data_IF_216212900788
#
_entry.id   IF_216212900788
#
_cell.length_a   1.000
_cell.length_b   1.000
_cell.length_c   1.000
_cell.angle_alpha   90.00
_cell.angle_beta   90.00
_cell.angle_gamma   90.00
#
_symmetry.space_group_name_H-M   'P 1'
#
loop_
_entity.id
_entity.type
_entity.pdbx_description
1 polymer ?
#
# COMPACT_ATOMS: atom_id res chain seq x y z
N UNK A 1 0.84 34.99 44.16
CA UNK A 1 0.79 34.56 43.06
C UNK A 1 2.09 33.90 43.06
N UNK A 2 1.85 32.39 42.60
CA UNK A 2 2.34 30.95 42.60
C UNK A 2 2.39 29.80 43.08
N UNK A 3 1.19 29.67 42.76
CA UNK A 3 0.92 28.00 43.72
C UNK A 3 0.39 27.20 42.44
N UNK A 4 1.11 27.07 41.02
CA UNK A 4 -0.06 26.10 39.96
C UNK A 4 1.09 25.91 38.77
N UNK A 5 1.89 25.31 39.04
CA UNK A 5 2.85 24.85 37.87
C UNK A 5 3.63 23.70 37.98
N UNK A 6 3.06 22.95 39.05
CA UNK A 6 3.96 21.21 39.23
C UNK A 6 3.73 20.59 39.04
N UNK A 7 2.36 20.43 38.37
CA UNK A 7 1.62 18.95 38.24
C UNK A 7 1.31 18.61 36.94
N UNK A 8 2.12 19.68 36.03
CA UNK A 8 2.00 18.96 34.19
C UNK A 8 3.14 17.98 33.96
N UNK A 9 3.81 18.23 34.63
CA UNK A 9 5.45 17.11 34.22
C UNK A 9 5.60 15.86 34.42
N UNK A 10 4.43 15.53 35.30
CA UNK A 10 3.99 13.53 35.01
C UNK A 10 3.81 12.87 34.63
N UNK A 11 2.76 14.09 33.25
CA UNK A 11 1.90 12.96 32.19
C UNK A 11 2.89 12.85 31.15
N UNK A 12 4.05 13.31 30.65
CA UNK A 12 5.01 12.37 30.07
C UNK A 12 5.70 11.33 29.97
N UNK A 13 5.35 11.28 31.35
CA UNK A 13 6.40 9.92 31.37
C UNK A 13 5.47 8.69 30.99
N UNK A 14 4.77 8.44 30.70
CA UNK A 14 3.59 7.57 30.23
C UNK A 14 3.63 7.23 28.47
N UNK A 15 4.68 7.72 28.06
CA UNK A 15 4.27 7.49 26.52
C UNK A 15 5.91 6.94 26.13
N UNK A 16 6.22 6.49 27.19
CA UNK A 16 8.07 6.01 27.17
C UNK A 16 8.26 4.96 27.59
N UNK A 17 7.19 3.32 27.22
CA UNK A 17 7.17 2.30 27.63
C UNK A 17 8.12 1.84 26.31
N UNK A 18 9.00 1.12 27.59
CA UNK A 18 10.50 0.74 27.03
C UNK A 18 9.93 -0.64 25.82
N UNK A 19 10.54 -0.69 24.95
CA UNK A 19 10.73 -1.91 24.58
C UNK A 19 10.36 -3.29 24.45
N UNK A 20 10.07 -4.01 25.77
CA UNK A 20 10.34 -5.07 26.25
C UNK A 20 10.56 -6.03 24.92
N UNK A 21 12.35 -6.22 24.98
CA UNK A 21 12.56 -7.18 23.86
C UNK A 21 11.70 -8.58 24.72
N UNK A 22 11.07 -8.67 23.35
CA UNK A 22 10.19 -10.03 23.29
C UNK A 22 11.12 -11.28 23.43
N UNK A 23 11.03 -11.64 24.52
CA UNK A 23 11.22 -13.44 25.07
C UNK A 23 11.13 -14.34 24.11
N UNK A 24 12.47 -14.72 23.53
CA UNK A 24 12.13 -16.11 22.66
C UNK A 24 10.78 -16.88 23.16
N UNK A 25 9.66 -16.86 22.42
CA UNK A 25 8.62 -18.21 22.97
C UNK A 25 9.30 -19.36 22.69
N UNK A 26 9.66 -20.16 23.41
CA UNK A 26 10.10 -21.58 23.37
C UNK A 26 8.86 -22.32 22.24
N UNK A 27 8.69 -22.56 21.30
CA UNK A 27 8.24 -23.44 20.54
C UNK A 27 7.53 -23.38 19.12
N UNK A 28 8.21 -24.30 18.12
CA UNK A 28 7.58 -24.04 16.77
C UNK A 28 6.56 -24.16 16.34
N UNK A 29 6.73 -22.71 16.03
CA UNK A 29 5.07 -22.02 15.49
C UNK A 29 6.07 -22.06 13.70
N UNK A 30 5.95 -22.90 13.26
CA UNK A 30 6.04 -22.67 11.59
C UNK A 30 4.49 -21.77 10.97
N UNK A 31 4.84 -20.40 10.66
CA UNK A 31 4.26 -19.86 10.50
C UNK A 31 3.68 -20.75 9.00
N UNK A 32 2.52 -20.92 8.86
CA UNK A 32 1.83 -21.47 7.37
C UNK A 32 1.95 -20.84 6.72
N UNK A 33 2.62 -21.15 5.29
CA UNK A 33 3.05 -21.06 4.06
C UNK A 33 1.94 -20.10 3.92
N UNK A 34 2.16 -18.35 3.42
CA UNK A 34 0.95 -17.74 2.99
C UNK A 34 0.96 -17.96 1.75
N UNK A 35 -0.67 -18.36 1.34
CA UNK A 35 -1.42 -18.74 -0.36
C UNK A 35 -1.84 -17.50 -0.44
N UNK A 36 -1.91 -17.67 -1.95
CA UNK A 36 -2.11 -16.42 -2.86
C UNK A 36 -4.26 -17.21 -2.59
N UNK A 37 -4.79 -16.29 -2.33
CA UNK A 37 -6.07 -16.62 -2.44
C UNK A 37 -6.81 -17.12 -3.70
N UNK A 38 -7.26 -18.35 -3.74
CA UNK A 38 -7.66 -19.19 -4.32
C UNK A 38 -9.61 -17.85 -5.32
N UNK A 39 -9.06 -17.97 -6.77
CA UNK A 39 -10.31 -17.16 -7.36
C UNK A 39 -11.08 -17.89 -6.76
N UNK A 40 -12.71 -17.48 -6.46
CA UNK A 40 -14.14 -17.54 -6.32
C UNK A 40 -14.60 -17.94 -7.97
N UNK A 41 -15.15 -18.64 -8.10
CA UNK A 41 -16.00 -19.03 -9.21
C UNK A 41 -16.48 -17.81 -9.99
N UNK A 42 -16.80 -17.50 -10.72
CA UNK A 42 -18.09 -15.79 -11.14
C UNK A 42 -17.17 -14.69 -10.63
N UNK A 43 -15.86 -14.57 -10.04
CA UNK A 43 -15.58 -13.66 -9.66
C UNK A 43 -14.58 -12.99 -10.53
N UNK A 44 -14.39 -13.19 -11.55
CA UNK A 44 -13.67 -13.05 -12.58
C UNK A 44 -13.60 -11.71 -12.75
N UNK A 45 -12.91 -10.49 -12.59
CA UNK A 45 -12.62 -9.02 -13.07
C UNK A 45 -12.65 -9.43 -15.00
N UNK A 46 -14.23 -9.34 -15.50
CA UNK A 46 -14.30 -8.98 -17.07
C UNK A 46 -13.60 -7.68 -17.21
N UNK A 47 -13.34 -6.58 -16.82
CA UNK A 47 -13.19 -5.65 -17.62
C UNK A 47 -11.61 -5.50 -17.98
N UNK A 48 -11.18 -5.48 -19.58
CA UNK A 48 -10.39 -5.72 -19.97
C UNK A 48 -9.18 -4.46 -19.22
N UNK A 49 -7.66 -4.71 -19.22
CA UNK A 49 -6.98 -3.32 -18.49
C UNK A 49 -6.76 -2.23 -19.60
N UNK A 50 -7.08 -2.13 -20.89
CA UNK A 50 -7.54 -1.23 -22.04
C UNK A 50 -8.31 -0.26 -21.53
N UNK A 51 -9.60 -0.41 -20.43
CA UNK A 51 -10.38 0.19 -20.38
C UNK A 51 -10.21 1.05 -19.20
N UNK A 52 -8.55 1.18 -18.52
CA UNK A 52 -8.68 2.30 -18.41
C UNK A 52 -7.75 3.51 -18.96
N UNK A 53 -7.28 3.09 -20.80
CA UNK A 53 -6.64 4.03 -21.57
C UNK A 53 -7.57 5.22 -21.20
N UNK A 54 -6.97 6.71 -20.78
CA UNK A 54 -7.46 8.40 -21.06
C UNK A 54 -7.84 8.30 -19.46
N UNK A 55 -7.76 7.25 -18.55
CA UNK A 55 -8.11 7.49 -17.05
C UNK A 55 -6.87 7.74 -16.58
N UNK A 56 -7.02 8.63 -15.41
CA UNK A 56 -6.00 9.11 -14.51
C UNK A 56 -5.68 7.53 -13.53
N UNK A 57 -5.00 7.01 -13.25
CA UNK A 57 -4.46 5.43 -12.36
C UNK A 57 -5.11 5.45 -10.88
N UNK A 58 -5.29 6.61 -10.58
CA UNK A 58 -6.44 7.13 -8.99
C UNK A 58 -7.66 7.07 -9.63
N UNK A 59 -8.47 7.08 -10.93
CA UNK A 59 -9.39 6.72 -11.34
C UNK A 59 -10.10 5.78 -11.07
N UNK A 60 -11.25 5.17 -10.99
CA UNK A 60 -12.02 3.90 -10.62
C UNK A 60 -12.89 3.86 -11.93
N UNK A 61 -12.20 2.43 -12.40
CA UNK A 61 -13.66 1.93 -14.00
C UNK A 61 -14.01 0.75 -13.06
N UNK A 62 -15.14 0.70 -13.02
CA UNK A 62 -15.95 -0.44 -12.60
C UNK A 62 -15.71 -0.39 -10.90
N UNK A 63 -15.97 0.71 -10.09
CA UNK A 63 -15.24 1.02 -8.85
C UNK A 63 -13.92 0.38 -8.64
N UNK A 64 -13.24 0.08 -9.42
CA UNK A 64 -11.80 -0.27 -9.11
C UNK A 64 -10.97 0.54 -9.73
N UNK A 65 -9.54 1.14 -9.32
CA UNK A 65 -8.51 1.71 -9.51
C UNK A 65 -7.92 1.26 -10.25
N UNK A 66 -6.89 1.56 -10.88
CA UNK A 66 -5.43 0.67 -11.91
C UNK A 66 -5.02 -0.24 -11.15
N UNK A 67 -4.47 0.53 -10.27
CA UNK A 67 -3.31 0.05 -9.22
C UNK A 67 -3.79 -0.82 -8.57
N UNK A 68 -5.63 -1.03 -8.01
CA UNK A 68 -6.14 -2.10 -6.87
C UNK A 68 -6.68 -3.41 -8.04
N UNK A 69 -6.03 -3.47 -9.27
CA UNK A 69 -6.55 -4.55 -9.96
C UNK A 69 -5.09 -5.34 -9.65
N UNK A 70 -5.82 -6.64 -9.66
CA UNK A 70 -5.24 -7.98 -8.97
C UNK A 70 -4.40 -8.02 -10.05
N UNK A 71 -4.02 -8.28 -11.04
CA UNK A 71 -2.85 -8.42 -12.09
C UNK A 71 -1.85 -7.21 -12.29
N UNK A 72 -2.10 -6.04 -11.47
CA UNK A 72 -1.02 -5.22 -11.66
C UNK A 72 -0.71 -4.85 -10.54
N UNK A 73 -1.23 -4.99 -9.17
CA UNK A 73 -1.28 -4.92 -7.92
C UNK A 73 -0.21 -6.64 -7.58
N UNK A 74 -0.24 -7.63 -8.26
CA UNK A 74 0.54 -8.86 -8.60
C UNK A 74 2.18 -8.49 -9.12
N UNK A 75 1.71 -8.13 -10.04
CA UNK A 75 2.74 -7.48 -10.99
C UNK A 75 3.97 -6.38 -9.97
N UNK A 76 3.03 -4.97 -9.31
CA UNK A 76 3.82 -4.64 -8.45
C UNK A 76 4.77 -5.08 -7.43
N UNK A 77 3.89 -5.92 -6.67
CA UNK A 77 4.48 -6.56 -5.68
C UNK A 77 5.54 -7.37 -6.16
N UNK A 78 5.31 -8.17 -7.08
CA UNK A 78 7.16 -9.07 -7.99
C UNK A 78 8.08 -8.16 -8.71
N UNK A 79 7.37 -7.00 -9.06
CA UNK A 79 9.00 -6.12 -9.70
C UNK A 79 9.50 -5.06 -8.34
N UNK A 80 8.21 -4.86 -7.25
CA UNK A 80 8.79 -3.73 -6.78
C UNK A 80 8.71 -4.12 -5.92
N UNK A 81 10.33 -4.49 -4.84
CA UNK A 81 10.33 -5.99 -3.66
C UNK A 81 9.96 -4.67 -2.73
N UNK A 82 10.52 -3.59 -2.88
CA UNK A 82 10.33 -2.31 -1.55
C UNK A 82 9.06 -1.82 -1.55
N UNK A 83 8.74 -1.87 0.03
CA UNK A 83 7.35 -1.75 0.16
C UNK A 83 6.99 -0.24 0.06
N UNK A 84 8.26 0.63 0.57
CA UNK A 84 7.98 2.33 0.65
C UNK A 84 8.15 2.52 -0.82
N UNK A 85 8.87 1.80 -1.50
CA UNK A 85 8.68 2.19 -3.23
C UNK A 85 7.03 2.44 -3.68
N UNK A 86 6.79 0.85 -3.61
CA UNK A 86 5.51 0.78 -3.80
C UNK A 86 4.02 1.44 -3.52
N UNK A 87 4.31 2.06 -2.14
CA UNK A 87 3.11 3.00 -1.61
C UNK A 87 3.77 4.19 -2.31
N UNK A 88 4.87 4.40 -2.53
CA UNK A 88 4.83 5.78 -3.54
C UNK A 88 4.49 5.93 -5.05
N UNK A 89 4.46 4.26 -5.58
CA UNK A 89 4.24 4.43 -7.09
C UNK A 89 2.20 4.34 -6.97
N UNK A 90 1.74 4.14 -5.89
CA UNK A 90 0.65 3.93 -5.90
C UNK A 90 -0.59 4.80 -5.33
N UNK A 91 0.33 5.18 -4.66
CA UNK A 91 0.00 7.09 -3.59
C UNK A 91 -0.40 8.23 -4.56
N UNK A 92 -1.53 8.70 -4.09
CA UNK A 92 -2.32 9.42 -4.66
C UNK A 92 -1.90 10.99 -4.98
N UNK A 93 -0.33 11.12 -3.52
CA UNK A 93 0.35 12.37 -4.10
C UNK A 93 1.11 12.11 -5.19
N UNK A 94 1.89 11.21 -6.08
CA UNK A 94 2.53 11.44 -7.37
C UNK A 94 1.69 11.86 -8.23
N UNK A 95 2.18 12.68 -8.60
CA UNK A 95 2.16 13.54 -10.23
C UNK A 95 1.73 12.46 -11.23
N UNK A 96 0.87 12.16 -11.88
CA UNK A 96 1.07 11.21 -12.73
C UNK A 96 -0.27 11.71 -14.17
N UNK A 97 0.08 10.93 -15.36
CA UNK A 97 -0.44 11.20 -16.51
C UNK A 97 -1.66 10.23 -16.56
N UNK A 98 -2.79 10.70 -17.78
CA UNK A 98 -3.89 9.48 -18.14
C UNK A 98 -2.90 8.18 -18.80
N UNK A 99 -3.72 7.22 -17.84
CA UNK A 99 -3.25 6.18 -18.57
C UNK A 99 -2.98 6.03 -20.36
N UNK A 100 -2.27 5.45 -20.96
CA UNK A 100 -1.76 4.96 -22.38
C UNK A 100 -1.39 3.85 -22.98
N UNK A 101 -1.85 3.15 -24.22
CA UNK A 101 -1.60 2.18 -25.12
C UNK A 101 0.20 2.29 -25.28
N UNK A 102 0.89 1.47 -25.13
CA UNK A 102 2.52 1.49 -25.55
C UNK A 102 2.32 -0.31 -26.41
N UNK A 103 2.23 -0.15 -27.85
CA UNK A 103 1.54 -1.29 -28.54
C UNK A 103 0.43 -1.93 -28.47
N UNK A 104 1.16 -3.32 -27.77
CA UNK A 104 -0.19 -4.28 -27.03
C UNK A 104 0.04 -4.08 -25.81
N UNK A 105 0.88 -2.99 -24.88
CA UNK A 105 1.00 -2.99 -23.22
C UNK A 105 -0.03 -1.20 -23.30
N UNK A 106 -0.30 -1.67 -21.44
CA UNK A 106 -0.85 -0.04 -21.16
C UNK A 106 -0.11 0.38 -20.64
N UNK A 107 0.22 1.57 -20.13
CA UNK A 107 1.13 2.10 -19.56
C UNK A 107 0.90 3.44 -18.28
N UNK A 108 1.03 3.22 -17.49
CA UNK A 108 0.88 4.10 -15.98
C UNK A 108 2.16 5.07 -16.37
N UNK A 109 2.21 6.12 -16.29
CA UNK A 109 3.31 7.30 -15.45
C UNK A 109 3.22 8.42 -14.70
N UNK A 110 3.98 8.06 -13.66
CA UNK A 110 4.05 9.65 -12.73
C UNK A 110 5.43 9.56 -12.00
N UNK A 111 5.15 10.54 -11.32
CA UNK A 111 6.42 11.19 -10.96
C UNK A 111 6.17 11.25 -8.93
N UNK A 112 6.59 10.62 -7.97
CA UNK A 112 6.40 10.73 -6.84
C UNK A 112 7.46 11.58 -6.26
N UNK A 113 6.65 12.48 -5.03
CA UNK A 113 8.23 12.53 -4.32
C UNK A 113 8.02 11.75 -2.92
N UNK A 114 9.09 11.30 -2.80
CA UNK A 114 9.42 9.98 -1.91
C UNK A 114 9.36 10.45 -0.11
N UNK A 115 7.95 9.51 0.20
CA UNK A 115 7.38 9.63 1.44
C UNK A 115 8.57 9.59 2.67
N UNK A 116 8.25 10.62 3.78
CA UNK A 116 9.18 10.67 4.65
C UNK A 116 9.43 10.03 5.57
#
# INVERSE_FOLDING_TARGET
MKVMLAASALLLAACGQADRQAEPSPGNFVPPVTQAPAPISGQRQVTPLTAYVGHYPSDAVDGVSFFDRTEVSGLLIDDVPEEKLRRTIVGRAATTVPIFALGQKVAAHGCGRPSR
#
